data_IF_154986118080
#
_entry.id   IF_154986118080
#
_cell.length_a   1.000
_cell.length_b   1.000
_cell.length_c   1.000
_cell.angle_alpha   90.00
_cell.angle_beta   90.00
_cell.angle_gamma   90.00
#
_symmetry.space_group_name_H-M   'P 1'
#
loop_
_entity.id
_entity.type
_entity.pdbx_description
1 polymer ?
#
# COMPACT_ATOMS: atom_id res chain seq x y z
N UNK A 1 -28.47 -41.00 12.90
CA UNK A 1 -27.24 -40.96 11.69
C UNK A 1 -28.32 -40.24 10.42
N UNK A 2 -27.76 -38.86 10.86
CA UNK A 2 -28.23 -37.41 9.74
C UNK A 2 -27.57 -37.85 8.47
N UNK A 3 -28.80 -38.23 7.50
CA UNK A 3 -28.53 -38.67 6.30
C UNK A 3 -28.34 -37.00 5.60
N UNK A 4 -26.90 -36.78 5.26
CA UNK A 4 -26.25 -35.31 4.37
C UNK A 4 -26.60 -35.77 3.09
N UNK A 5 -27.86 -35.28 2.43
CA UNK A 5 -28.03 -35.51 1.10
C UNK A 5 -26.85 -34.85 0.05
N UNK A 6 -26.32 -35.85 -0.94
CA UNK A 6 -25.51 -35.37 -1.56
C UNK A 6 -25.24 -33.95 -2.36
N UNK A 7 -23.95 -33.50 -2.51
CA UNK A 7 -23.95 -32.25 -3.42
C UNK A 7 -24.35 -32.12 -4.62
N UNK A 8 -25.15 -30.80 -4.95
CA UNK A 8 -26.27 -30.76 -6.32
C UNK A 8 -25.21 -31.10 -7.53
N UNK A 9 -25.05 -31.27 -8.43
CA UNK A 9 -24.51 -31.61 -10.04
C UNK A 9 -24.12 -29.80 -10.57
N UNK A 10 -22.83 -29.95 -11.14
CA UNK A 10 -23.16 -29.13 -11.92
C UNK A 10 -23.97 -28.51 -12.49
N UNK A 11 -24.68 -29.01 -13.52
CA UNK A 11 -25.18 -28.72 -14.25
C UNK A 11 -26.71 -28.23 -13.30
N UNK A 12 -27.17 -28.78 -12.26
CA UNK A 12 -28.06 -28.39 -11.48
C UNK A 12 -28.23 -27.15 -11.01
N UNK A 13 -27.03 -26.70 -10.29
CA UNK A 13 -26.29 -25.69 -9.85
C UNK A 13 -26.52 -24.59 -11.36
N UNK A 14 -26.29 -25.17 -12.10
CA UNK A 14 -26.45 -23.85 -13.15
C UNK A 14 -27.83 -23.14 -13.82
N UNK A 15 -28.71 -24.57 -13.86
CA UNK A 15 -29.83 -24.28 -13.90
C UNK A 15 -30.74 -23.74 -12.75
N UNK A 16 -30.26 -23.96 -11.50
CA UNK A 16 -30.60 -23.13 -10.17
C UNK A 16 -30.42 -21.80 -10.32
N UNK A 17 -29.22 -21.38 -10.69
CA UNK A 17 -28.48 -20.02 -10.84
C UNK A 17 -28.99 -18.99 -12.62
N UNK A 18 -29.88 -19.53 -13.22
CA UNK A 18 -30.50 -19.49 -14.24
C UNK A 18 -31.83 -18.91 -13.99
N UNK A 19 -32.13 -19.80 -13.29
CA UNK A 19 -33.76 -19.71 -12.81
C UNK A 19 -33.74 -18.58 -11.49
N UNK A 20 -32.34 -18.50 -10.53
CA UNK A 20 -32.69 -17.41 -10.02
C UNK A 20 -31.79 -16.23 -10.21
N UNK A 21 -31.34 -16.15 -11.81
CA UNK A 21 -31.13 -15.14 -12.39
C UNK A 21 -32.82 -14.48 -13.20
N UNK A 22 -33.12 -15.63 -13.54
CA UNK A 22 -34.62 -15.42 -14.18
C UNK A 22 -35.90 -14.75 -13.04
N UNK A 23 -36.20 -15.23 -11.93
CA UNK A 23 -36.96 -14.77 -10.53
C UNK A 23 -35.96 -13.68 -10.05
N UNK A 24 -34.88 -13.17 -10.19
CA UNK A 24 -34.75 -11.83 -9.71
C UNK A 24 -34.82 -10.84 -11.11
N UNK A 25 -35.05 -11.11 -12.30
CA UNK A 25 -35.81 -10.41 -13.37
C UNK A 25 -37.30 -10.49 -13.87
N UNK A 26 -38.13 -11.14 -12.52
CA UNK A 26 -39.49 -11.38 -12.85
C UNK A 26 -39.68 -10.86 -11.56
N UNK A 27 -39.02 -9.98 -10.25
CA UNK A 27 -39.36 -9.71 -9.20
C UNK A 27 -40.46 -8.25 -9.72
N UNK A 28 -41.80 -7.61 -8.85
CA UNK A 28 -42.77 -7.25 -9.99
C UNK A 28 -42.88 -5.69 -10.46
N UNK A 29 -43.12 -5.79 -11.40
CA UNK A 29 -43.78 -4.34 -11.41
C UNK A 29 -44.15 -3.18 -10.57
N UNK A 30 -43.47 -2.74 -9.15
CA UNK A 30 -44.05 -1.77 -8.54
C UNK A 30 -43.03 -0.79 -8.39
N UNK A 31 -42.03 -0.15 -9.63
CA UNK A 31 -41.58 0.89 -9.35
C UNK A 31 -42.78 1.85 -8.86
N UNK A 32 -43.03 2.19 -8.18
CA UNK A 32 -43.52 3.93 -7.86
C UNK A 32 -42.59 4.85 -8.78
N UNK A 33 -43.26 5.80 -9.35
CA UNK A 33 -42.85 6.64 -9.97
C UNK A 33 -41.89 7.28 -9.54
N UNK A 34 -40.62 7.15 -8.85
CA UNK A 34 -40.05 7.93 -7.67
C UNK A 34 -39.22 9.18 -7.81
N UNK A 35 -39.67 9.42 -9.30
CA UNK A 35 -38.82 10.78 -9.88
C UNK A 35 -37.18 10.11 -10.01
N UNK A 36 -36.86 11.04 -10.90
CA UNK A 36 -35.49 11.10 -11.37
C UNK A 36 -34.75 12.61 -10.62
N UNK A 37 -33.15 12.39 -10.58
CA UNK A 37 -32.44 13.48 -10.14
C UNK A 37 -31.28 13.45 -11.09
N UNK A 38 -30.72 14.60 -11.35
CA UNK A 38 -29.54 14.83 -11.83
C UNK A 38 -28.14 14.98 -11.23
N UNK A 39 -27.46 13.40 -12.02
CA UNK A 39 -26.13 12.99 -11.10
C UNK A 39 -25.17 13.64 -12.32
N UNK A 40 -24.08 14.44 -11.34
CA UNK A 40 -23.10 15.15 -11.33
C UNK A 40 -21.81 14.01 -10.72
N UNK A 41 -20.93 13.48 -11.73
CA UNK A 41 -19.87 13.15 -10.97
C UNK A 41 -18.69 13.36 -10.67
N UNK A 42 -17.91 14.04 -9.39
CA UNK A 42 -16.82 14.20 -9.41
C UNK A 42 -15.89 13.36 -9.01
N UNK A 43 -14.28 13.43 -9.58
CA UNK A 43 -13.13 12.44 -8.82
C UNK A 43 -12.83 13.10 -7.10
N UNK A 44 -11.75 11.99 -6.94
CA UNK A 44 -11.09 12.86 -5.39
C UNK A 44 -10.42 14.34 -5.41
N UNK A 45 -10.21 14.26 -6.69
CA UNK A 45 -9.75 16.27 -6.51
C UNK A 45 -11.12 16.83 -7.48
N UNK A 46 -12.22 16.81 -6.98
CA UNK A 46 -13.00 17.61 -7.53
C UNK A 46 -13.63 17.99 -8.66
N UNK A 47 -12.81 17.36 -9.34
CA UNK A 47 -13.29 17.80 -11.45
C UNK A 47 -14.13 16.64 -11.63
N UNK A 48 -14.61 17.27 -12.61
CA UNK A 48 -16.36 16.60 -14.02
C UNK A 48 -15.74 15.68 -14.10
N UNK A 49 -15.95 14.53 -13.80
CA UNK A 49 -15.79 12.61 -14.62
C UNK A 49 -16.26 12.24 -15.62
N UNK A 50 -17.45 13.26 -15.98
CA UNK A 50 -18.51 12.80 -17.17
C UNK A 50 -19.64 14.06 -16.94
N UNK A 51 -20.74 14.02 -17.95
CA UNK A 51 -21.33 15.18 -18.09
C UNK A 51 -22.81 14.59 -17.35
N UNK A 52 -23.34 15.78 -16.97
CA UNK A 52 -24.69 15.68 -16.21
C UNK A 52 -25.77 14.17 -16.32
N UNK A 53 -26.03 13.13 -15.56
CA UNK A 53 -26.70 12.46 -16.46
C UNK A 53 -27.76 12.36 -15.40
N UNK A 54 -29.18 12.04 -15.75
CA UNK A 54 -30.58 11.61 -15.25
C UNK A 54 -30.68 10.65 -14.91
N UNK A 55 -30.62 10.59 -13.92
CA UNK A 55 -30.85 8.34 -12.93
C UNK A 55 -32.68 8.75 -12.22
N UNK A 56 -32.75 7.35 -12.35
CA UNK A 56 -34.37 7.05 -11.46
C UNK A 56 -33.39 6.75 -10.00
N UNK A 57 -34.69 7.44 -9.07
CA UNK A 57 -34.32 6.82 -7.70
C UNK A 57 -34.50 5.20 -7.51
N UNK A 58 -35.16 4.54 -8.10
CA UNK A 58 -35.68 3.13 -8.04
C UNK A 58 -34.06 2.29 -8.71
N UNK A 59 -33.36 3.45 -9.56
CA UNK A 59 -31.93 2.23 -10.11
C UNK A 59 -31.08 3.42 -9.18
N UNK A 60 -31.31 3.98 -8.20
CA UNK A 60 -30.12 4.54 -7.28
C UNK A 60 -29.32 3.21 -6.61
N UNK A 61 -28.92 2.88 -6.98
CA UNK A 61 -28.11 1.67 -6.15
C UNK A 61 -26.55 1.61 -6.71
N UNK A 62 -25.76 1.65 -5.22
CA UNK A 62 -24.54 2.08 -5.27
C UNK A 62 -23.62 1.25 -6.67
N UNK A 63 -24.14 -0.08 -6.99
CA UNK A 63 -23.51 -0.90 -8.40
C UNK A 63 -23.93 -0.49 -9.42
N UNK A 64 -25.34 0.22 -9.28
CA UNK A 64 -25.90 0.29 -10.81
C UNK A 64 -25.05 1.74 -11.06
N UNK A 65 -24.83 2.36 -10.25
CA UNK A 65 -24.44 3.66 -9.99
C UNK A 65 -23.18 3.81 -10.83
N UNK A 66 -22.31 3.03 -10.10
CA UNK A 66 -20.99 2.48 -10.83
C UNK A 66 -21.21 2.24 -12.10
N UNK A 67 -21.42 1.37 -12.73
CA UNK A 67 -22.18 0.71 -13.88
C UNK A 67 -22.22 1.57 -14.53
N UNK A 68 -22.85 2.13 -14.32
CA UNK A 68 -23.36 4.02 -15.34
C UNK A 68 -22.00 4.42 -15.36
N UNK A 69 -21.33 5.00 -14.59
CA UNK A 69 -20.10 5.77 -14.78
C UNK A 69 -19.12 5.15 -15.89
N UNK A 70 -19.02 3.81 -15.77
CA UNK A 70 -18.38 3.34 -16.29
C UNK A 70 -18.37 2.99 -18.06
N UNK A 71 -19.64 2.81 -18.11
CA UNK A 71 -20.49 2.67 -19.16
C UNK A 71 -20.07 4.71 -19.83
N UNK A 72 -19.87 5.72 -19.32
CA UNK A 72 -19.89 6.79 -19.92
C UNK A 72 -18.68 7.66 -20.13
N UNK A 73 -17.23 6.57 -19.14
CA UNK A 73 -16.55 6.73 -19.84
C UNK A 73 -16.25 6.09 -20.71
N UNK A 74 -16.41 5.00 -21.55
CA UNK A 74 -16.55 4.43 -22.26
C UNK A 74 -15.51 3.07 -22.09
N UNK A 75 -15.98 2.30 -21.16
CA UNK A 75 -15.22 1.72 -20.48
C UNK A 75 -15.88 0.21 -21.04
N UNK A 76 -15.25 -1.19 -21.27
CA UNK A 76 -15.52 -2.12 -21.47
C UNK A 76 -15.95 -2.59 -20.01
N UNK A 77 -17.11 -4.01 -20.35
CA UNK A 77 -17.82 -4.52 -19.24
C UNK A 77 -16.39 -5.64 -18.58
N UNK A 78 -15.23 -5.95 -18.77
CA UNK A 78 -14.60 -6.38 -18.92
C UNK A 78 -13.05 -5.62 -17.31
N UNK A 79 -13.31 -3.98 -18.23
CA UNK A 79 -12.43 -3.00 -17.44
C UNK A 79 -13.16 -2.50 -16.46
N UNK A 80 -14.41 -2.69 -16.07
CA UNK A 80 -15.60 -2.36 -14.94
C UNK A 80 -13.99 -2.45 -13.23
N UNK A 81 -14.23 -0.17 -13.11
CA UNK A 81 -13.21 -0.62 -11.95
C UNK A 81 -14.76 -0.28 -10.87
N UNK A 82 -14.82 -0.65 -9.83
CA UNK A 82 -15.59 -0.69 -9.22
C UNK A 82 -15.73 0.87 -8.34
N UNK A 83 -16.66 1.77 -8.39
CA UNK A 83 -16.79 2.80 -7.45
C UNK A 83 -17.29 2.96 -6.48
N UNK A 84 -17.09 3.51 -4.84
CA UNK A 84 -17.71 4.54 -3.83
C UNK A 84 -17.86 5.45 -4.21
N UNK A 85 -19.47 5.84 -4.08
CA UNK A 85 -19.61 7.47 -4.04
C UNK A 85 -19.83 8.33 -2.70
N UNK A 86 -18.83 9.22 -2.43
CA UNK A 86 -19.77 9.97 -1.43
C UNK A 86 -20.65 11.16 -2.37
N UNK A 87 -21.27 11.01 -1.12
CA UNK A 87 -22.45 12.08 -1.41
C UNK A 87 -22.41 13.47 -0.81
N UNK A 88 -22.78 14.47 -1.79
CA UNK A 88 -22.94 15.65 -1.65
C UNK A 88 -24.19 16.25 -1.02
N UNK A 89 -24.39 16.33 0.26
CA UNK A 89 -26.00 16.93 0.40
C UNK A 89 -26.31 18.37 0.28
N UNK A 90 -27.12 18.48 -0.95
CA UNK A 90 -27.61 19.94 -1.44
C UNK A 90 -27.76 20.72 -0.53
N UNK A 91 -27.32 21.77 -0.48
CA UNK A 91 -27.41 22.98 0.30
C UNK A 91 -27.09 22.80 1.95
N UNK A 92 -26.22 21.80 1.84
CA UNK A 92 -24.88 21.69 3.29
C UNK A 92 -23.78 21.20 3.20
N UNK A 93 -22.79 21.59 3.81
CA UNK A 93 -21.54 21.47 3.63
C UNK A 93 -21.38 19.79 4.41
N UNK A 94 -21.99 18.80 4.21
CA UNK A 94 -21.86 17.50 4.51
C UNK A 94 -21.58 16.30 3.37
N UNK A 95 -20.72 16.00 3.61
CA UNK A 95 -20.61 14.46 2.84
C UNK A 95 -20.72 13.09 3.27
N UNK A 96 -21.89 12.38 3.18
CA UNK A 96 -22.28 11.01 3.15
C UNK A 96 -20.63 10.24 2.66
N UNK A 97 -19.85 9.30 3.27
CA UNK A 97 -19.18 8.87 2.71
C UNK A 97 -20.04 7.21 3.23
N UNK A 98 -20.92 7.00 3.37
CA UNK A 98 -21.72 6.00 3.28
C UNK A 98 -22.86 5.79 2.33
N UNK A 99 -22.78 5.05 1.51
CA UNK A 99 -23.85 4.96 0.54
C UNK A 99 -24.78 3.99 0.91
N UNK A 100 -26.32 4.93 1.31
CA UNK A 100 -27.74 4.59 2.06
C UNK A 100 -28.27 3.61 1.35
N UNK A 101 -29.04 2.84 1.51
CA UNK A 101 -29.76 1.64 1.09
C UNK A 101 -30.73 2.22 0.29
N UNK A 102 -31.56 3.51 0.63
CA UNK A 102 -32.47 4.65 -0.38
C UNK A 102 -31.99 5.65 0.15
N UNK A 103 -31.34 6.23 -1.34
CA UNK A 103 -31.20 7.39 -1.43
C UNK A 103 -32.14 8.67 -1.46
N UNK A 104 -33.18 8.25 -1.49
CA UNK A 104 -34.57 9.69 -1.47
C UNK A 104 -34.61 9.58 -0.07
N UNK A 105 -34.89 8.86 0.60
CA UNK A 105 -34.72 8.85 2.03
C UNK A 105 -34.04 9.77 2.86
N UNK A 106 -32.34 9.37 2.49
CA UNK A 106 -31.49 9.89 2.82
C UNK A 106 -31.18 11.69 2.56
N UNK A 107 -31.74 12.08 1.58
CA UNK A 107 -32.31 13.30 0.86
C UNK A 107 -32.86 14.38 2.03
N UNK A 108 -34.41 13.72 1.92
CA UNK A 108 -35.00 13.65 2.88
C UNK A 108 -34.90 13.95 4.32
N UNK A 109 -33.99 13.06 4.85
CA UNK A 109 -33.87 13.25 6.35
C UNK A 109 -32.63 14.46 6.46
N UNK A 110 -32.50 14.83 5.36
CA UNK A 110 -31.18 16.01 5.37
C UNK A 110 -31.98 17.23 5.02
N UNK A 111 -33.47 17.33 4.87
CA UNK A 111 -34.42 18.23 4.45
C UNK A 111 -34.39 18.94 3.19
N UNK A 112 -33.73 17.92 1.78
CA UNK A 112 -33.85 18.24 0.71
C UNK A 112 -35.54 18.55 0.43
N UNK A 113 -35.85 19.79 -0.17
CA UNK A 113 -37.18 19.70 -0.82
C UNK A 113 -37.68 19.38 -1.62
N UNK A 114 -37.11 20.24 -2.46
CA UNK A 114 -36.88 19.29 -3.96
C UNK A 114 -35.97 18.25 -4.56
N UNK A 115 -36.06 17.03 -4.27
CA UNK A 115 -34.98 15.88 -4.68
C UNK A 115 -35.11 16.05 -5.95
N UNK A 116 -35.89 16.22 -6.71
CA UNK A 116 -35.84 15.43 -7.90
C UNK A 116 -35.07 16.86 -8.93
N UNK A 117 -35.70 17.54 -8.70
CA UNK A 117 -34.69 18.68 -10.04
C UNK A 117 -33.63 19.29 -9.06
N UNK A 118 -32.82 19.03 -8.41
CA UNK A 118 -31.90 18.83 -7.94
C UNK A 118 -30.92 18.28 -8.42
N UNK A 119 -29.63 18.71 -8.48
CA UNK A 119 -28.39 18.34 -9.27
C UNK A 119 -27.60 17.64 -7.70
N UNK A 120 -27.52 16.19 -7.94
CA UNK A 120 -26.64 15.67 -6.81
C UNK A 120 -25.22 15.02 -7.04
N UNK A 121 -24.14 15.96 -6.17
CA UNK A 121 -23.00 15.48 -6.70
C UNK A 121 -22.07 14.59 -6.20
N UNK A 122 -22.20 13.43 -6.75
CA UNK A 122 -21.31 12.00 -6.20
C UNK A 122 -19.68 12.23 -6.38
N UNK A 123 -18.73 11.98 -5.60
CA UNK A 123 -17.30 11.91 -5.31
C UNK A 123 -17.86 10.72 -5.80
N UNK A 124 -16.60 10.43 -6.74
CA UNK A 124 -16.60 8.45 -7.11
C UNK A 124 -14.78 8.23 -6.78
N UNK A 125 -14.89 7.44 -5.37
CA UNK A 125 -13.91 7.02 -5.05
C UNK A 125 -13.53 5.28 -5.84
N UNK A 126 -12.00 4.91 -6.50
CA UNK A 126 -12.67 3.78 -7.12
C UNK A 126 -11.52 2.85 -6.25
N UNK A 127 -12.38 1.91 -6.00
CA UNK A 127 -11.80 0.75 -4.81
C UNK A 127 -10.92 -0.26 -5.84
N UNK A 128 -10.43 -1.03 -5.07
CA UNK A 128 -9.54 -2.15 -5.21
C UNK A 128 -10.70 -3.49 -6.69
N UNK A 129 -10.51 -4.00 -7.36
CA UNK A 129 -10.91 -4.30 -8.19
C UNK A 129 -11.37 -6.21 -7.59
N UNK A 130 -10.23 -6.20 -6.85
CA UNK A 130 -9.96 -7.69 -5.85
C UNK A 130 -10.78 -6.98 -4.50
N UNK A 131 -11.04 -7.61 -3.88
CA UNK A 131 -11.31 -7.94 -2.91
C UNK A 131 -10.28 -8.67 -1.82
N UNK A 132 -9.35 -8.67 -0.43
CA UNK A 132 -8.89 -8.82 0.42
C UNK A 132 -9.75 -9.44 1.42
N UNK A 133 -9.82 -10.97 1.54
CA UNK A 133 -10.90 -11.57 2.24
C UNK A 133 -10.46 -11.13 4.03
N UNK A 134 -10.88 -10.82 4.88
CA UNK A 134 -9.94 -10.47 6.69
C UNK A 134 -9.64 -11.95 6.84
N UNK A 135 -8.74 -12.15 7.21
CA UNK A 135 -7.97 -13.46 8.02
C UNK A 135 -8.90 -13.58 9.15
N UNK A 136 -9.49 -14.97 9.64
CA UNK A 136 -10.33 -15.43 10.13
C UNK A 136 -9.89 -16.40 11.34
N UNK A 137 -8.69 -16.98 11.10
CA UNK A 137 -7.82 -17.95 12.36
C UNK A 137 -6.39 -17.69 11.79
N UNK A 138 -5.80 -18.11 12.84
CA UNK A 138 -4.12 -18.45 12.97
C UNK A 138 -4.28 -19.41 12.07
N UNK A 139 -3.27 -19.54 11.14
CA UNK A 139 -2.98 -20.50 9.70
C UNK A 139 -1.96 -21.43 10.77
N UNK A 140 -0.61 -20.64 10.57
CA UNK A 140 0.46 -21.41 11.62
C UNK A 140 1.44 -20.92 13.09
N UNK A 141 1.72 -21.43 13.88
CA UNK A 141 2.47 -21.07 14.71
C UNK A 141 3.64 -21.88 14.51
N UNK A 142 5.04 -21.00 13.84
CA UNK A 142 6.01 -21.74 13.59
C UNK A 142 7.31 -21.21 14.33
N UNK A 143 7.92 -22.10 15.81
CA UNK A 143 8.67 -21.78 16.84
C UNK A 143 10.02 -21.95 16.06
N UNK A 144 11.17 -21.19 16.74
CA UNK A 144 12.16 -21.29 16.03
C UNK A 144 13.71 -19.92 16.78
N UNK A 145 12.92 -18.93 16.25
CA UNK A 145 13.75 -17.52 17.01
C UNK A 145 13.89 -17.61 18.88
N UNK A 146 15.46 -17.98 19.06
CA UNK A 146 15.64 -17.71 20.61
C UNK A 146 15.06 -16.65 21.41
N UNK A 147 14.68 -15.41 20.58
CA UNK A 147 14.88 -14.06 21.41
C UNK A 147 13.59 -13.34 20.74
N UNK A 148 12.78 -12.19 21.18
CA UNK A 148 11.94 -11.24 20.46
C UNK A 148 11.93 -10.97 19.19
N UNK A 149 11.22 -11.32 18.13
CA UNK A 149 10.87 -10.74 17.10
C UNK A 149 10.51 -9.39 16.78
N UNK A 150 11.70 -8.51 16.09
CA UNK A 150 11.58 -7.43 16.31
C UNK A 150 11.12 -6.56 14.58
N UNK A 151 11.35 -7.45 13.14
CA UNK A 151 11.08 -6.86 11.95
C UNK A 151 10.50 -8.31 12.14
N UNK A 152 9.48 -8.26 11.01
CA UNK A 152 8.47 -9.14 10.05
C UNK A 152 8.32 -8.57 8.55
N UNK A 153 8.58 -8.91 7.18
CA UNK A 153 7.57 -8.43 6.08
C UNK A 153 8.03 -9.57 5.04
N UNK A 154 6.36 -10.12 4.65
CA UNK A 154 5.92 -11.20 3.20
C UNK A 154 7.04 -10.51 1.83
N UNK A 155 7.75 -11.58 1.19
CA UNK A 155 8.03 -11.44 -0.08
C UNK A 155 7.03 -10.55 -1.24
N UNK A 156 7.98 -9.69 -1.88
CA UNK A 156 6.88 -9.05 -2.60
C UNK A 156 5.79 -9.76 -3.71
N UNK A 157 6.07 -11.08 -4.14
CA UNK A 157 6.42 -11.89 -4.74
C UNK A 157 5.05 -12.63 -4.51
N UNK A 158 4.81 -13.19 -3.29
CA UNK A 158 3.62 -13.97 -2.99
C UNK A 158 3.61 -13.87 -1.16
N UNK A 159 2.90 -14.31 -0.48
CA UNK A 159 2.68 -14.61 0.75
C UNK A 159 3.12 -15.85 0.99
N UNK A 160 3.78 -16.70 0.51
CA UNK A 160 4.36 -18.44 0.40
C UNK A 160 5.82 -18.14 1.15
N UNK A 161 6.20 -17.06 1.30
CA UNK A 161 7.88 -16.67 1.95
C UNK A 161 7.56 -15.28 2.95
N UNK A 162 8.02 -15.12 3.85
CA UNK A 162 7.85 -14.66 5.20
C UNK A 162 9.58 -14.50 5.90
N UNK A 163 9.93 -13.37 5.55
CA UNK A 163 11.39 -13.16 6.74
C UNK A 163 10.86 -12.32 7.90
N UNK A 164 12.01 -12.37 8.72
CA UNK A 164 11.92 -11.93 10.07
C UNK A 164 12.91 -12.23 10.86
N UNK A 165 13.28 -10.57 11.55
CA UNK A 165 14.67 -10.35 12.28
C UNK A 165 14.57 -10.24 13.97
N UNK A 166 15.14 -10.76 14.42
CA UNK A 166 14.86 -11.02 15.77
C UNK A 166 16.73 -10.68 16.62
N UNK A 167 16.32 -10.31 17.95
CA UNK A 167 17.36 -10.41 19.07
C UNK A 167 17.90 -11.60 18.77
N UNK A 168 18.12 -12.57 18.58
CA UNK A 168 18.54 -13.97 18.38
C UNK A 168 20.00 -13.75 17.65
N UNK A 169 20.17 -12.01 16.82
CA UNK A 169 21.38 -12.10 16.21
C UNK A 169 21.05 -12.71 14.19
N UNK A 170 19.66 -13.38 14.57
CA UNK A 170 19.65 -14.10 13.07
C UNK A 170 18.57 -13.18 12.35
N UNK A 171 18.31 -13.60 11.38
CA UNK A 171 17.17 -13.04 10.11
C UNK A 171 16.74 -14.80 9.92
N UNK A 172 15.47 -15.20 9.50
CA UNK A 172 15.21 -16.55 9.27
C UNK A 172 14.15 -15.76 8.00
N UNK A 173 14.06 -17.23 6.79
CA UNK A 173 13.22 -17.20 6.27
C UNK A 173 11.94 -18.16 5.93
N UNK A 174 11.04 -17.77 6.35
CA UNK A 174 10.15 -19.25 6.58
C UNK A 174 8.96 -19.70 5.11
N UNK A 175 9.01 -20.63 5.12
CA UNK A 175 7.84 -20.91 4.54
C UNK A 175 6.62 -21.05 4.91
N UNK A 176 5.58 -20.55 4.35
CA UNK A 176 4.52 -20.13 5.31
C UNK A 176 2.64 -21.40 5.06
N UNK A 177 3.68 -21.62 3.33
CA UNK A 177 2.62 -22.80 2.85
C UNK A 177 2.54 -24.10 3.60
N UNK A 178 3.56 -24.29 4.14
CA UNK A 178 3.90 -25.69 4.89
C UNK A 178 3.68 -25.13 6.23
N UNK A 179 3.67 -24.12 6.89
CA UNK A 179 4.70 -23.89 8.24
C UNK A 179 6.06 -23.88 9.07
N UNK A 180 7.04 -24.20 7.93
CA UNK A 180 7.82 -24.46 8.35
C UNK A 180 9.38 -23.69 8.28
N UNK A 181 10.49 -23.75 9.20
CA UNK A 181 11.86 -23.06 8.33
C UNK A 181 12.32 -23.46 7.51
N UNK A 182 12.39 -22.51 6.75
CA UNK A 182 13.24 -22.25 5.52
C UNK A 182 14.77 -22.56 5.22
N UNK A 183 15.19 -21.49 6.00
CA UNK A 183 16.60 -20.99 6.15
C UNK A 183 16.58 -19.71 6.80
N UNK A 184 17.54 -20.18 7.82
CA UNK A 184 19.05 -19.19 9.38
C UNK A 184 19.68 -18.41 8.65
N UNK A 185 19.31 -17.00 8.59
CA UNK A 185 20.62 -16.39 7.80
C UNK A 185 21.14 -15.72 9.39
N UNK A 186 22.42 -16.44 9.40
CA UNK A 186 23.26 -16.43 10.28
C UNK A 186 24.43 -15.73 9.99
N UNK A 187 25.23 -14.58 10.47
CA UNK A 187 26.29 -13.59 10.58
C UNK A 187 26.36 -12.04 11.35
N UNK A 188 25.05 -11.56 11.63
CA UNK A 188 24.74 -10.60 12.19
C UNK A 188 25.70 -11.31 13.55
N UNK A 189 26.13 -10.04 13.96
CA UNK A 189 26.74 -10.28 15.92
C UNK A 189 26.11 -9.18 16.79
N UNK A 190 24.72 -8.50 16.15
CA UNK A 190 23.59 -8.05 17.17
C UNK A 190 22.37 -8.39 16.55
N UNK A 191 21.64 -7.50 17.46
CA UNK A 191 20.11 -7.71 17.04
C UNK A 191 19.52 -7.04 15.63
N UNK A 192 18.85 -7.61 14.62
CA UNK A 192 18.60 -7.60 13.58
C UNK A 192 17.08 -6.68 13.92
N UNK A 193 17.49 -5.23 13.47
CA UNK A 193 16.37 -4.07 13.98
C UNK A 193 15.50 -4.41 12.57
N UNK A 194 15.74 -4.46 11.05
CA UNK A 194 15.12 -4.82 10.25
C UNK A 194 15.33 -5.58 9.06
N UNK A 195 14.62 -6.08 8.33
CA UNK A 195 14.46 -6.56 7.64
C UNK A 195 13.78 -6.10 6.38
N UNK A 196 14.18 -6.19 4.94
CA UNK A 196 13.50 -5.80 3.99
C UNK A 196 13.71 -6.16 2.42
N UNK A 197 12.60 -6.68 2.11
CA UNK A 197 13.07 -7.11 0.62
C UNK A 197 12.87 -6.17 -0.27
N UNK A 198 13.80 -6.55 -1.35
CA UNK A 198 13.96 -5.89 -2.33
C UNK A 198 12.84 -5.90 -3.07
N UNK A 199 12.36 -5.21 -4.51
CA UNK A 199 10.96 -4.64 -4.65
C UNK A 199 10.84 -5.80 -5.54
N UNK A 200 11.68 -6.44 -6.69
CA UNK A 200 11.85 -7.59 -7.38
C UNK A 200 12.23 -9.10 -6.90
N UNK A 201 11.74 -8.96 -5.44
CA UNK A 201 11.96 -10.48 -4.76
C UNK A 201 12.75 -11.62 -4.55
N UNK A 202 14.08 -10.72 -5.51
CA UNK A 202 15.41 -11.51 -5.33
C UNK A 202 16.51 -11.49 -4.28
N UNK A 203 16.30 -10.60 -3.73
CA UNK A 203 17.23 -10.38 -2.70
C UNK A 203 16.18 -9.36 -0.98
N UNK A 204 17.08 -10.09 0.04
CA UNK A 204 16.80 -10.17 1.40
C UNK A 204 17.45 -8.82 1.61
N UNK A 205 17.81 -7.75 1.91
CA UNK A 205 18.67 -6.59 3.42
C UNK A 205 17.89 -6.70 4.65
N UNK A 206 19.24 -6.96 5.63
CA UNK A 206 18.87 -6.56 7.01
C UNK A 206 19.84 -5.78 7.64
N UNK A 207 19.22 -4.87 8.89
CA UNK A 207 19.91 -3.97 9.22
C UNK A 207 20.26 -4.86 10.83
N UNK A 208 21.53 -4.23 11.50
CA UNK A 208 21.41 -4.55 12.96
C UNK A 208 22.68 -3.83 13.54
N UNK A 209 22.35 -3.97 15.49
CA UNK A 209 22.83 -3.20 16.00
C UNK A 209 24.29 -3.38 15.70
N UNK A 210 25.10 -4.69 15.16
CA UNK A 210 26.44 -4.78 14.65
C UNK A 210 27.11 -3.83 13.93
N UNK A 211 25.99 -2.82 13.31
CA UNK A 211 26.66 -1.45 12.35
C UNK A 211 26.49 -1.62 10.84
N UNK A 212 25.78 -3.14 10.59
CA UNK A 212 26.08 -3.10 9.23
C UNK A 212 24.94 -3.54 8.58
N UNK A 213 25.26 -3.70 7.85
CA UNK A 213 23.85 -3.98 6.40
C UNK A 213 24.45 -5.27 5.93
N UNK A 214 23.34 -6.39 6.09
CA UNK A 214 23.95 -7.74 4.70
C UNK A 214 22.70 -7.79 3.75
N UNK A 215 22.99 -8.36 2.86
CA UNK A 215 21.87 -8.85 1.75
C UNK A 215 22.09 -10.32 1.22
N UNK A 216 21.34 -11.20 1.16
CA UNK A 216 20.78 -12.13 1.52
C UNK A 216 20.04 -12.46 -0.27
N UNK A 217 20.56 -13.91 0.04
CA UNK A 217 19.71 -14.82 -1.38
C UNK A 217 18.48 -15.66 -0.50
N UNK A 218 17.19 -15.05 -0.70
CA UNK A 218 16.37 -15.84 -0.29
C UNK A 218 15.66 -16.75 -0.88
N UNK A 219 16.66 -17.34 -1.67
CA UNK A 219 16.28 -18.94 -2.12
C UNK A 219 17.04 -19.81 -1.64
N UNK A 220 18.55 -19.58 -1.68
CA UNK A 220 19.73 -20.14 -1.33
C UNK A 220 20.01 -19.91 0.36
N UNK A 221 19.63 -19.18 0.48
CA UNK A 221 19.70 -18.44 2.60
C UNK A 221 20.88 -18.19 2.81
N UNK A 222 21.77 -17.88 1.73
CA UNK A 222 23.57 -17.73 1.54
C UNK A 222 23.63 -16.15 1.40
N UNK A 223 24.58 -15.41 2.27
CA UNK A 223 24.92 -14.03 2.13
C UNK A 223 25.56 -13.86 0.79
N UNK A 224 24.72 -12.61 0.19
CA UNK A 224 25.12 -12.05 -1.22
C UNK A 224 26.33 -11.06 -0.95
N UNK A 225 27.41 -11.48 -1.45
CA UNK A 225 28.62 -10.36 -1.18
C UNK A 225 29.37 -10.23 0.57
N UNK A 226 30.08 -9.32 0.16
CA UNK A 226 30.22 -8.80 1.83
C UNK A 226 29.50 -7.82 2.65
N UNK A 227 29.49 -7.76 3.76
CA UNK A 227 28.66 -7.08 4.94
C UNK A 227 28.81 -5.37 4.55
N UNK A 228 27.79 -4.45 4.13
CA UNK A 228 28.17 -3.63 4.26
C UNK A 228 28.80 -2.47 5.36
N UNK A 229 29.72 -2.82 5.68
CA UNK A 229 30.61 -1.79 6.54
C UNK A 229 30.78 -0.27 6.42
N UNK A 230 30.49 0.51 7.09
CA UNK A 230 30.93 1.96 7.06
C UNK A 230 29.90 2.70 7.81
N UNK A 231 28.60 2.01 8.65
CA UNK A 231 28.43 3.26 9.57
C UNK A 231 28.74 2.95 11.14
N UNK A 232 29.03 3.97 11.71
CA UNK A 232 29.99 4.33 13.12
C UNK A 232 29.00 3.52 14.39
N UNK A 233 27.43 3.48 14.20
CA UNK A 233 26.49 3.46 15.02
C UNK A 233 25.74 2.26 14.39
N UNK A 234 24.70 1.75 15.15
CA UNK A 234 23.15 0.89 14.68
C UNK A 234 22.52 1.23 13.70
N UNK A 235 22.40 0.36 12.78
CA UNK A 235 21.77 0.28 11.41
C UNK A 235 20.19 0.46 12.25
N UNK A 236 19.39 1.63 11.52
CA UNK A 236 17.72 2.02 12.14
C UNK A 236 17.29 0.84 11.15
N UNK A 237 17.63 1.45 10.02
CA UNK A 237 16.08 0.91 9.32
C UNK A 237 16.69 1.33 7.50
N UNK A 238 16.30 0.51 6.65
CA UNK A 238 16.67 0.47 5.29
C UNK A 238 15.74 0.60 4.59
N UNK A 239 15.88 0.99 3.02
CA UNK A 239 14.93 1.05 2.11
C UNK A 239 15.58 0.94 0.29
N UNK A 240 14.75 0.01 0.10
CA UNK A 240 15.21 -0.40 -1.44
C UNK A 240 15.18 1.05 -2.20
N UNK A 241 15.86 1.30 -3.32
CA UNK A 241 15.71 1.91 -4.68
C UNK A 241 14.59 1.45 -5.57
N UNK A 242 13.34 2.19 -5.43
CA UNK A 242 12.17 1.16 -6.39
C UNK A 242 12.76 0.87 -7.58
N UNK A 243 12.57 -0.48 -8.46
CA UNK A 243 13.19 -1.32 -9.75
C UNK A 243 12.71 -0.25 -10.58
N UNK A 244 11.67 0.35 -11.19
CA UNK A 244 12.10 1.51 -12.34
C UNK A 244 13.12 2.52 -12.33
N UNK A 245 13.92 2.78 -11.04
CA UNK A 245 14.71 3.99 -11.21
C UNK A 245 16.11 2.93 -10.68
N UNK A 246 16.66 1.72 -11.01
CA UNK A 246 17.41 1.10 -11.27
C UNK A 246 18.41 1.17 -12.08
N UNK A 247 19.68 1.86 -11.66
CA UNK A 247 20.24 2.12 -13.45
C UNK A 247 21.73 1.28 -12.81
N UNK A 248 22.59 1.26 -14.16
CA UNK A 248 23.94 0.47 -13.67
C UNK A 248 23.80 -0.86 -14.06
N UNK A 249 22.34 -1.72 -14.00
CA UNK A 249 22.72 -3.34 -13.70
C UNK A 249 22.76 -3.60 -12.07
N UNK A 250 22.59 -3.00 -11.68
CA UNK A 250 22.74 -2.93 -9.76
C UNK A 250 21.26 -1.89 -9.39
N UNK A 251 21.12 -2.64 -7.92
CA UNK A 251 20.37 -2.41 -7.17
C UNK A 251 20.81 -1.40 -6.39
N UNK A 252 20.17 -0.18 -5.73
CA UNK A 252 20.76 0.60 -4.66
C UNK A 252 19.62 0.50 -3.24
N UNK A 253 20.28 0.58 -2.27
CA UNK A 253 19.90 0.44 -0.99
C UNK A 253 20.30 1.98 0.04
N UNK A 254 19.33 2.30 0.71
CA UNK A 254 19.56 3.56 1.76
C UNK A 254 19.68 2.72 3.14
N UNK A 255 20.56 3.06 3.82
CA UNK A 255 20.19 2.37 5.12
C UNK A 255 20.49 3.75 6.52
N UNK A 256 19.56 3.76 7.04
CA UNK A 256 19.83 4.99 8.34
C UNK A 256 20.04 4.30 9.50
N UNK A 257 20.77 5.30 10.25
CA UNK A 257 21.97 4.49 11.32
C UNK A 257 21.94 6.07 12.53
N UNK A 258 22.11 5.37 13.48
CA UNK A 258 22.18 6.21 14.72
C UNK A 258 23.31 6.91 14.62
N UNK A 259 23.80 6.97 13.83
CA UNK A 259 25.34 7.62 13.81
C UNK A 259 24.90 9.22 12.93
N UNK A 260 23.93 9.64 12.56
CA UNK A 260 23.23 10.71 12.14
C UNK A 260 23.50 11.09 10.39
N UNK A 261 23.92 9.31 9.82
CA UNK A 261 23.91 9.77 8.58
C UNK A 261 22.84 8.61 7.44
N UNK A 262 22.62 9.03 6.55
CA UNK A 262 22.18 7.84 5.57
C UNK A 262 23.03 8.06 4.70
N UNK A 263 23.30 6.41 4.22
CA UNK A 263 23.95 5.83 3.51
C UNK A 263 23.58 5.24 2.01
N UNK A 264 23.65 5.59 0.58
CA UNK A 264 23.42 4.69 -0.32
C UNK A 264 24.50 3.77 -0.85
N UNK A 265 24.14 2.18 -1.18
CA UNK A 265 24.74 1.08 -1.02
C UNK A 265 24.81 0.62 -2.06
N UNK A 266 25.82 0.66 -3.39
CA UNK A 266 25.67 -0.24 -4.51
C UNK A 266 25.85 -1.47 -4.08
N UNK A 267 24.65 -2.78 -4.50
CA UNK A 267 24.62 -3.87 -3.78
C UNK A 267 25.51 -5.10 -4.50
N UNK A 268 25.86 -4.57 -5.80
CA UNK A 268 26.48 -5.68 -6.60
C UNK A 268 28.14 -5.90 -6.05
N UNK A 269 28.74 -4.26 -5.31
CA UNK A 269 29.99 -3.49 -5.34
C UNK A 269 29.92 -3.77 -3.71
N UNK A 270 29.21 -3.74 -3.54
CA UNK A 270 28.66 -3.17 -1.48
C UNK A 270 29.62 -1.69 -0.96
N UNK A 271 30.08 -0.89 -1.98
CA UNK A 271 30.91 0.33 -1.95
C UNK A 271 29.10 1.28 -1.66
N UNK A 272 29.89 2.32 -0.81
CA UNK A 272 28.97 3.60 -0.73
C UNK A 272 29.15 4.39 -1.74
N UNK A 273 27.84 4.73 -2.44
CA UNK A 273 28.00 5.74 -3.43
C UNK A 273 27.73 7.08 -2.55
N UNK A 274 26.71 7.14 -1.68
CA UNK A 274 26.32 8.34 -0.84
C UNK A 274 26.80 8.99 0.38
N UNK A 275 26.62 9.58 1.23
CA UNK A 275 26.40 9.46 2.62
C UNK A 275 26.51 11.06 2.58
N UNK A 276 24.74 10.91 2.80
CA UNK A 276 23.85 11.80 3.19
C UNK A 276 23.96 12.31 4.75
N UNK A 277 24.45 13.45 5.34
CA UNK A 277 25.05 13.97 6.21
C UNK A 277 24.15 15.10 6.28
N UNK A 278 24.11 15.53 7.41
CA UNK A 278 23.54 16.57 8.20
C UNK A 278 22.56 16.26 8.97
N UNK A 279 21.58 15.21 9.08
CA UNK A 279 21.09 15.62 10.28
C UNK A 279 22.08 15.98 12.03
N UNK A 280 21.09 16.36 12.95
CA UNK A 280 22.19 16.83 14.20
C UNK A 280 22.11 15.26 15.24
N UNK A 281 21.42 14.54 15.12
CA UNK A 281 21.01 13.59 15.65
C UNK A 281 20.39 12.04 14.75
N UNK A 282 20.14 10.85 15.50
CA UNK A 282 19.81 9.77 15.08
C UNK A 282 18.72 9.63 13.99
N UNK A 283 19.31 8.88 12.94
CA UNK A 283 18.22 9.14 11.81
C UNK A 283 17.31 7.68 12.44
N UNK A 284 16.02 7.90 12.68
CA UNK A 284 15.86 6.88 12.91
C UNK A 284 14.99 5.78 11.63
N UNK A 285 14.61 6.52 11.01
CA UNK A 285 13.61 5.85 9.79
C UNK A 285 14.21 7.03 8.27
N UNK A 286 13.85 5.87 7.30
CA UNK A 286 13.93 6.11 5.88
C UNK A 286 13.30 5.62 4.95
N UNK A 287 12.48 6.88 3.90
CA UNK A 287 12.30 5.89 2.37
C UNK A 287 12.49 6.36 1.45
N UNK A 288 12.72 5.76 0.61
CA UNK A 288 13.06 5.93 -1.46
C UNK A 288 11.39 5.96 -2.13
N UNK A 289 11.22 7.18 -2.21
CA UNK A 289 10.24 7.69 -3.46
C UNK A 289 10.47 7.40 -4.62
N UNK A 290 9.74 6.84 -5.32
CA UNK A 290 9.52 6.66 -7.00
C UNK A 290 10.28 7.27 -7.83
N UNK A 291 10.15 9.44 -7.35
CA UNK A 291 10.66 10.51 -8.25
C UNK A 291 12.65 10.46 -8.02
N UNK A 292 13.07 9.51 -6.88
CA UNK A 292 14.48 9.52 -7.01
C UNK A 292 14.80 10.19 -5.78
N UNK A 293 13.48 10.73 -5.08
CA UNK A 293 13.94 11.12 -3.58
C UNK A 293 14.02 10.23 -2.35
N UNK A 294 15.23 10.80 -1.75
CA UNK A 294 14.64 9.89 -0.70
C UNK A 294 14.71 10.90 1.18
N UNK A 295 13.57 10.41 1.63
CA UNK A 295 12.84 10.75 2.83
C UNK A 295 13.48 10.29 4.32
N UNK A 296 14.36 11.27 4.81
CA UNK A 296 14.53 10.83 6.44
C UNK A 296 13.83 11.47 7.10
N UNK A 297 13.54 10.65 8.33
CA UNK A 297 13.16 11.04 9.37
C UNK A 297 14.63 11.20 10.58
N UNK A 298 14.42 11.83 11.55
CA UNK A 298 15.45 12.17 12.91
C UNK A 298 15.04 12.03 14.04
N UNK A 299 15.53 12.37 15.20
CA UNK A 299 15.99 12.83 16.53
C UNK A 299 15.95 13.86 16.71
N UNK A 300 16.67 14.85 15.40
CA UNK A 300 16.96 15.61 16.00
C UNK A 300 15.41 16.83 15.11
N UNK A 301 14.25 16.20 15.35
CA UNK A 301 12.94 16.78 14.66
C UNK A 301 12.71 17.00 13.58
N UNK A 302 13.77 16.96 12.50
CA UNK A 302 13.65 17.17 11.27
C UNK A 302 13.11 16.49 10.51
N UNK A 303 12.72 16.55 9.24
CA UNK A 303 12.23 15.64 8.20
C UNK A 303 13.32 16.31 6.95
N UNK A 304 13.95 15.55 6.30
CA UNK A 304 14.80 15.92 5.15
C UNK A 304 14.25 14.89 3.89
N UNK A 305 14.42 15.91 3.06
CA UNK A 305 14.20 15.15 1.76
C UNK A 305 15.65 15.63 0.56
N UNK A 306 16.06 14.34 0.09
CA UNK A 306 17.26 14.37 -0.48
C UNK A 306 17.32 14.15 -1.76
N UNK A 307 17.67 14.24 -2.91
CA UNK A 307 17.98 13.75 -4.30
C UNK A 307 19.09 12.62 -4.38
N UNK A 308 18.41 11.33 -4.65
CA UNK A 308 19.39 10.59 -4.22
C UNK A 308 20.66 10.29 -5.17
N UNK A 309 20.34 10.96 -6.52
CA UNK A 309 21.13 10.71 -7.72
C UNK A 309 22.48 12.17 -7.38
N UNK A 310 22.17 12.93 -7.00
CA UNK A 310 23.25 14.13 -6.31
C UNK A 310 23.75 14.01 -5.16
N UNK A 311 23.10 13.46 -4.36
CA UNK A 311 23.25 13.05 -2.47
C UNK A 311 23.05 14.10 -1.92
N UNK A 312 22.45 15.66 -2.55
CA UNK A 312 22.22 16.57 -2.00
C UNK A 312 20.84 16.93 -1.38
N UNK A 313 21.26 17.61 -0.18
CA UNK A 313 19.43 18.03 0.68
C UNK A 313 18.53 18.91 -0.50
N UNK A 314 17.61 18.68 -0.65
CA UNK A 314 16.13 19.27 -0.96
C UNK A 314 15.43 20.09 0.00
N UNK A 315 15.28 19.71 0.38
CA UNK A 315 14.41 20.40 1.72
C UNK A 315 14.76 19.93 3.09
N UNK A 316 14.14 21.07 4.05
CA UNK A 316 14.43 20.43 5.51
C UNK A 316 13.13 20.75 6.43
N UNK A 317 12.58 20.04 6.77
CA UNK A 317 10.79 20.44 7.99
C UNK A 317 11.10 20.34 8.63
N UNK A 318 11.14 21.36 9.69
CA UNK A 318 11.09 21.71 11.28
C UNK A 318 9.85 21.82 12.04
N UNK A 319 8.71 20.99 11.58
CA UNK A 319 7.73 21.11 12.10
C UNK A 319 7.56 20.78 13.30
N UNK A 320 8.08 19.34 13.73
CA UNK A 320 7.88 18.49 14.73
C UNK A 320 8.52 19.06 15.89
N UNK A 321 8.01 19.14 17.12
CA UNK A 321 8.59 19.80 18.60
C UNK A 321 9.45 18.59 19.07
N UNK A 322 9.11 17.51 18.60
CA UNK A 322 9.72 16.06 19.33
C UNK A 322 10.25 15.09 18.23
N UNK A 323 11.15 14.04 19.12
CA UNK A 323 11.97 12.95 18.63
C UNK A 323 11.48 12.84 17.19
N UNK A 324 11.29 12.22 15.96
CA UNK A 324 10.42 11.94 14.54
C UNK A 324 10.70 10.12 14.86
N UNK A 325 9.74 9.38 14.75
CA UNK A 325 10.60 7.60 14.99
C UNK A 325 10.19 7.28 13.37
N UNK A 326 8.81 7.44 12.77
CA UNK A 326 8.02 7.06 12.22
C UNK A 326 7.73 8.39 10.82
N UNK A 327 8.51 7.93 9.72
CA UNK A 327 7.76 8.08 8.22
C UNK A 327 7.00 6.98 7.16
N UNK A 328 6.13 7.60 6.50
CA UNK A 328 5.55 6.74 5.37
C UNK A 328 5.37 7.47 4.07
N UNK A 329 5.25 6.83 2.99
CA UNK A 329 4.87 7.94 1.59
C UNK A 329 3.42 7.31 1.38
N UNK A 330 2.82 7.86 0.36
CA UNK A 330 1.13 7.33 -0.12
C UNK A 330 1.78 5.86 -1.34
N UNK A 331 3.01 6.16 -2.00
CA UNK A 331 3.54 5.44 -2.90
C UNK A 331 4.07 4.31 -2.34
N UNK A 332 4.06 3.97 -0.88
CA UNK A 332 4.89 2.50 -0.32
C UNK A 332 4.76 1.57 -0.43
N UNK A 333 3.47 0.85 -1.07
CA UNK A 333 3.07 0.17 -1.13
C UNK A 333 3.39 -0.31 -2.57
N UNK A 334 3.22 0.50 -3.61
CA UNK A 334 3.26 0.63 -5.28
C UNK A 334 4.80 0.13 -5.22
N UNK A 335 5.60 0.99 -4.64
CA UNK A 335 6.96 0.94 -4.79
C UNK A 335 7.21 -0.68 -3.90
N UNK A 336 7.12 -0.99 -3.11
CA UNK A 336 7.76 -2.59 -2.26
C UNK A 336 7.59 -3.67 -3.34
N UNK A 337 6.44 -3.42 -4.18
CA UNK A 337 5.92 -4.41 -5.27
C UNK A 337 6.50 -4.64 -6.41
N UNK A 338 6.92 -3.15 -6.89
CA UNK A 338 7.74 -2.89 -8.29
C UNK A 338 6.76 -3.08 -9.21
N UNK A 339 6.79 -4.54 -10.01
CA UNK A 339 5.52 -5.14 -11.04
C UNK A 339 5.02 -6.38 -10.67
N UNK A 340 4.97 -6.61 -9.57
CA UNK A 340 3.97 -7.95 -8.88
C UNK A 340 2.54 -7.10 -8.06
N UNK A 341 1.71 -7.25 -9.31
CA UNK A 341 0.19 -7.22 -8.79
C UNK A 341 -0.61 -8.33 -8.43
N UNK A 342 -1.85 -8.17 -8.51
CA UNK A 342 -2.58 -9.24 -8.14
C UNK A 342 -3.06 -10.48 -9.08
N UNK A 343 -2.72 -9.94 -10.58
CA UNK A 343 -2.59 -10.54 -11.15
C UNK A 343 -0.97 -10.98 -11.40
N UNK A 344 -1.07 -12.20 -11.39
CA UNK A 344 0.31 -13.39 -11.68
C UNK A 344 1.24 -12.71 -13.35
N UNK A 345 0.72 -11.77 -13.83
CA UNK A 345 1.41 -11.93 -14.86
C UNK A 345 3.06 -11.06 -14.79
N UNK A 346 4.27 -12.02 -14.74
CA UNK A 346 5.33 -11.07 -14.51
C UNK A 346 5.55 -10.97 -16.16
N UNK A 347 6.20 -9.81 -16.56
CA UNK A 347 6.94 -9.73 -17.85
C UNK A 347 7.61 -10.04 -17.95
N UNK A 348 8.50 -10.79 -19.44
CA UNK A 348 9.49 -11.54 -18.99
C UNK A 348 10.90 -10.66 -19.47
N UNK A 349 10.76 -9.63 -19.79
CA UNK A 349 12.15 -8.69 -20.06
C UNK A 349 12.00 -8.10 -19.12
N UNK A 350 13.28 -7.25 -18.96
CA UNK A 350 13.73 -6.05 -17.91
C UNK A 350 13.19 -5.08 -18.47
N UNK A 351 12.98 -4.59 -19.55
CA UNK A 351 12.58 -3.18 -19.66
C UNK A 351 10.94 -3.51 -19.50
N UNK A 352 9.94 -4.77 -20.00
CA UNK A 352 8.90 -4.47 -19.88
C UNK A 352 8.57 -4.52 -18.22
N UNK A 353 9.35 -5.12 -17.46
CA UNK A 353 9.36 -5.19 -15.82
C UNK A 353 9.29 -3.61 -15.68
N UNK A 354 10.26 -2.89 -15.72
CA UNK A 354 10.50 -1.57 -15.47
C UNK A 354 9.55 -0.45 -15.89
N UNK A 355 8.73 -0.64 -16.98
CA UNK A 355 7.41 -0.20 -17.31
C UNK A 355 6.68 -0.37 -16.52
N UNK A 356 6.28 -1.68 -16.55
CA UNK A 356 5.49 -2.15 -15.66
C UNK A 356 5.68 -1.62 -14.33
N UNK A 357 6.43 -1.54 -13.20
CA UNK A 357 6.71 -0.78 -12.01
C UNK A 357 6.47 0.64 -12.27
N UNK A 358 6.84 1.26 -13.56
CA UNK A 358 6.98 2.62 -13.19
C UNK A 358 5.45 3.14 -13.21
N UNK A 359 4.74 2.14 -14.24
CA UNK A 359 3.19 2.58 -14.57
C UNK A 359 1.93 2.79 -13.45
N UNK A 360 2.94 1.48 -12.70
CA UNK A 360 1.92 1.19 -11.34
C UNK A 360 2.06 2.80 -10.08
N UNK A 361 3.66 3.02 -10.35
CA UNK A 361 3.76 3.79 -9.20
C UNK A 361 3.41 5.16 -9.89
N UNK A 362 3.40 5.77 -11.36
CA UNK A 362 2.88 6.84 -11.61
C UNK A 362 1.20 6.94 -11.55
N UNK A 363 0.27 5.69 -11.58
CA UNK A 363 -1.11 5.72 -11.35
C UNK A 363 -1.01 5.84 -10.28
N UNK A 364 -0.73 5.36 -9.35
CA UNK A 364 -0.63 5.19 -7.33
C UNK A 364 -0.74 6.59 -6.85
N UNK A 365 0.46 7.06 -7.82
CA UNK A 365 1.22 8.84 -7.30
C UNK A 365 0.65 9.65 -7.79
N UNK A 366 -0.36 9.76 -8.95
CA UNK A 366 -0.97 11.22 -9.91
C UNK A 366 -2.12 11.19 -8.84
N UNK A 367 -1.77 12.57 -8.95
CA UNK A 367 -2.83 14.16 -8.06
C UNK A 367 -2.61 14.70 -9.53
N UNK A 368 -4.23 15.61 -9.32
CA UNK A 368 -4.20 16.48 -10.10
C UNK A 368 -3.17 16.22 -11.48
N UNK A 369 -3.60 15.21 -12.28
CA UNK A 369 -2.69 14.22 -13.28
C UNK A 369 -1.30 14.73 -13.42
N UNK A 370 -0.98 15.45 -12.02
CA UNK A 370 0.93 15.12 -11.96
C UNK A 370 1.29 14.44 -10.80
N UNK A 371 2.67 13.59 -10.63
CA UNK A 371 3.06 12.54 -9.36
C UNK A 371 3.77 13.70 -9.00
N UNK A 372 2.88 13.52 -7.36
CA UNK A 372 3.28 14.08 -6.24
C UNK A 372 3.23 12.91 -4.86
N UNK A 373 3.92 12.72 -4.76
CA UNK A 373 4.34 11.47 -3.47
C UNK A 373 3.80 12.48 -2.55
N UNK A 374 2.96 11.97 -1.26
CA UNK A 374 2.72 12.47 -0.08
C UNK A 374 3.34 12.06 0.80
N UNK A 375 4.20 12.57 1.78
CA UNK A 375 4.54 12.28 3.29
C UNK A 375 3.98 12.64 4.51
N UNK A 376 3.55 11.54 5.15
CA UNK A 376 3.66 11.41 6.63
C UNK A 376 4.29 10.97 7.42
N UNK A 377 4.59 11.78 8.63
CA UNK A 377 5.75 11.42 9.63
C UNK A 377 4.88 12.14 10.90
N UNK A 378 5.36 11.18 11.86
CA UNK A 378 4.92 11.07 13.37
C UNK A 378 6.40 11.16 14.32
N UNK A 379 5.81 12.24 15.03
CA UNK A 379 6.58 12.18 16.45
C UNK A 379 5.79 11.88 17.70
N UNK A 380 6.61 11.33 18.61
CA UNK A 380 5.92 11.16 19.97
C UNK A 380 5.86 12.21 20.59
N UNK A 381 4.63 12.11 21.02
CA UNK A 381 4.48 13.53 22.31
C UNK A 381 4.71 12.84 23.64
N UNK A 382 5.88 13.14 24.23
CA UNK A 382 5.20 12.75 25.83
C UNK A 382 4.48 12.83 26.07
N UNK A 383 3.38 11.21 26.74
CA UNK A 383 2.16 11.52 27.85
C UNK A 383 2.62 12.34 28.95
N UNK A 384 2.80 13.49 29.07
CA UNK A 384 2.37 14.06 30.28
C UNK A 384 1.60 13.21 31.06
N UNK A 385 1.42 12.46 31.45
CA UNK A 385 0.29 12.18 32.16
C UNK A 385 0.57 13.02 33.74
N UNK A 386 0.31 14.27 34.22
CA UNK A 386 0.34 14.84 35.04
C UNK A 386 -0.98 14.64 36.24
N UNK A 387 -0.44 13.56 36.99
CA UNK A 387 -1.58 13.46 37.89
C UNK A 387 -1.22 14.50 39.10
N UNK A 388 -2.15 15.53 39.01
CA UNK A 388 -2.15 16.60 39.91
C UNK A 388 -2.70 16.04 40.57
N UNK A 389 -2.01 15.04 41.93
CA UNK A 389 -2.21 15.08 43.46
C UNK A 389 -3.25 16.18 43.67
#
# INVERSE_FOLDING_TARGET
MATTLPPPSKRVRREEIERTQTQQDVAPLLARDRGSFKAHFVDSDGNEMAGVVDINFADATEKNVSALLNQMLGRDREDFTPYRFRIHIPGKDVIVDQYPSDLLELLQKHGVTNPSETTITFSAEPQAVFKVHAVTRLAHRIPGHGQPILACQFSPVSSSRLATGSGDNTARIWDTDSGTPKHTLKGHTGWVLGVNWSPDGKYLATCSMDKTVRIWDPETGKQFGQDFKGHAKWVLAVAWEPYHLWRDGTARLASASKDGTCRIWIVNSGRTEHVLSGHKGSVSCVRWGGTGMIYTGSHDKSIRVWDAVKGTLMHSFTAHGHWINHIALSSDHALRTAYFDQVSDVPDTEEGKRAKAKERFEKAARIQGKVAERLVSASKLPCHVSVTS
#
